data_IF_624211860451
#
_entry.id   IF_624211860451
#
_cell.length_a   1.000
_cell.length_b   1.000
_cell.length_c   1.000
_cell.angle_alpha   90.00
_cell.angle_beta   90.00
_cell.angle_gamma   90.00
#
_symmetry.space_group_name_H-M   'P 1'
#
loop_
_entity.id
_entity.type
_entity.pdbx_description
1 polymer ?
#
# COMPACT_ATOMS: atom_id res chain seq x y z
N UNK A 1 -10.53 -7.39 -1.47
CA UNK A 1 -11.67 -7.72 -1.02
C UNK A 1 -10.89 -7.62 0.82
N UNK A 2 -11.49 -6.54 1.81
CA UNK A 2 -10.83 -6.38 2.73
C UNK A 2 -11.73 -7.69 3.44
N UNK A 3 -10.55 -8.43 4.59
CA UNK A 3 -11.65 -9.34 4.94
C UNK A 3 -11.99 -8.95 6.38
N UNK A 4 -13.24 -9.28 5.93
CA UNK A 4 -14.41 -8.73 6.84
C UNK A 4 -14.04 -8.53 8.13
N UNK A 5 -13.53 -9.76 8.93
CA UNK A 5 -13.16 -9.99 10.34
C UNK A 5 -11.80 -8.91 10.47
N UNK A 6 -11.20 -8.73 9.71
CA UNK A 6 -10.54 -7.11 10.30
C UNK A 6 -10.99 -6.28 10.47
N UNK A 7 -12.39 -6.02 9.84
CA UNK A 7 -12.98 -4.61 9.87
C UNK A 7 -14.09 -4.58 11.27
N UNK A 8 -14.33 -5.89 11.39
CA UNK A 8 -15.05 -6.17 12.71
C UNK A 8 -13.94 -5.80 13.62
N UNK A 9 -13.03 -5.99 13.83
CA UNK A 9 -11.94 -6.19 14.70
C UNK A 9 -11.80 -4.64 15.15
N UNK A 10 -11.89 -3.66 13.91
CA UNK A 10 -11.17 -2.42 14.24
C UNK A 10 -12.83 -1.49 14.56
N UNK A 11 -14.32 -2.35 14.52
CA UNK A 11 -15.54 -1.55 14.74
C UNK A 11 -15.77 -1.69 16.14
N UNK A 12 -15.24 -2.91 16.36
CA UNK A 12 -15.04 -3.78 17.90
C UNK A 12 -14.39 -2.34 18.54
N UNK A 13 -12.49 -2.02 18.69
CA UNK A 13 -12.19 -1.54 19.20
C UNK A 13 -12.84 0.15 19.24
N UNK A 14 -13.33 0.55 18.18
CA UNK A 14 -14.25 1.73 18.29
C UNK A 14 -15.25 2.09 18.98
N UNK A 15 -16.51 0.66 18.84
CA UNK A 15 -17.21 0.84 19.69
C UNK A 15 -16.72 0.46 21.36
N UNK A 16 -16.03 0.00 21.96
CA UNK A 16 -15.00 0.13 22.78
C UNK A 16 -14.88 1.84 23.27
N UNK A 17 -14.26 2.33 22.32
CA UNK A 17 -13.79 3.71 22.80
C UNK A 17 -15.20 4.57 23.25
N UNK A 18 -15.72 4.25 22.04
CA UNK A 18 -16.87 5.48 22.06
C UNK A 18 -17.84 4.93 23.25
N UNK A 19 -18.19 3.98 23.63
CA UNK A 19 -18.88 3.59 24.57
C UNK A 19 -18.44 4.06 25.98
N UNK A 20 -16.81 4.13 26.01
CA UNK A 20 -15.87 3.76 27.56
C UNK A 20 -16.78 5.23 28.20
N UNK A 21 -17.26 4.81 29.73
CA UNK A 21 -17.51 5.78 30.37
C UNK A 21 -16.47 6.77 31.13
N UNK A 22 -14.88 6.32 30.51
CA UNK A 22 -13.72 7.36 31.20
C UNK A 22 -13.95 8.78 31.03
N UNK A 23 -13.01 9.43 31.44
CA UNK A 23 -12.92 10.93 31.05
C UNK A 23 -12.11 10.80 30.45
N UNK A 24 -10.69 10.27 30.50
CA UNK A 24 -9.73 10.32 29.52
C UNK A 24 -9.04 8.75 29.24
N UNK A 25 -8.45 8.92 27.90
CA UNK A 25 -8.17 7.76 27.37
C UNK A 25 -5.91 7.67 27.03
N UNK A 26 -5.88 6.84 27.59
CA UNK A 26 -4.22 6.58 27.30
C UNK A 26 -3.68 6.48 25.44
N UNK A 27 -3.54 7.16 24.64
CA UNK A 27 -2.90 6.70 23.60
C UNK A 27 -1.58 6.95 23.57
N UNK A 28 -0.60 5.69 23.45
CA UNK A 28 0.47 6.11 22.99
C UNK A 28 1.05 6.40 24.30
N UNK A 29 0.87 6.31 25.65
CA UNK A 29 1.38 7.05 26.61
C UNK A 29 1.26 8.28 27.31
N UNK A 30 0.18 8.45 26.67
CA UNK A 30 -0.23 10.57 26.88
C UNK A 30 -1.95 10.24 26.75
N UNK A 31 -2.53 11.52 28.07
CA UNK A 31 -3.70 11.02 28.18
C UNK A 31 -4.62 11.84 27.44
N UNK A 32 -5.35 12.11 26.73
CA UNK A 32 -6.42 12.66 26.30
C UNK A 32 -7.56 12.42 26.72
N UNK A 33 -8.26 13.82 26.64
CA UNK A 33 -9.96 14.25 26.98
C UNK A 33 -10.59 12.51 26.25
N UNK A 34 -11.20 12.19 26.71
CA UNK A 34 -12.17 11.08 25.92
C UNK A 34 -13.05 11.68 25.02
N UNK A 35 -13.44 12.79 25.42
CA UNK A 35 -14.21 13.62 24.06
C UNK A 35 -13.47 14.06 23.14
N UNK A 36 -12.33 14.03 22.72
CA UNK A 36 -11.37 14.67 22.02
C UNK A 36 -11.14 13.04 21.10
N UNK A 37 -11.06 12.21 21.99
CA UNK A 37 -10.73 11.00 20.98
C UNK A 37 -11.89 10.68 20.52
N UNK A 38 -13.28 10.12 21.41
CA UNK A 38 -14.92 10.23 20.16
C UNK A 38 -14.70 11.10 19.27
N UNK A 39 -14.69 12.33 18.80
CA UNK A 39 -14.41 12.85 18.03
C UNK A 39 -13.64 12.71 16.97
N UNK A 40 -12.39 12.39 17.10
CA UNK A 40 -11.77 12.26 16.27
C UNK A 40 -11.95 10.24 15.53
N UNK A 41 -12.64 9.56 16.07
CA UNK A 41 -12.79 8.88 15.99
C UNK A 41 -14.64 8.55 14.98
N UNK A 42 -15.23 9.92 15.73
CA UNK A 42 -16.42 10.33 14.46
C UNK A 42 -16.17 10.23 12.97
N UNK A 43 -14.93 10.98 12.84
CA UNK A 43 -13.97 11.60 11.77
C UNK A 43 -13.24 10.74 10.82
N UNK A 44 -13.49 9.39 11.43
CA UNK A 44 -12.70 8.03 10.71
C UNK A 44 -13.31 7.77 9.52
N UNK A 45 -13.51 7.64 8.26
CA UNK A 45 -14.33 6.93 7.08
C UNK A 45 -13.52 5.76 6.57
N UNK A 46 -13.91 5.27 5.34
CA UNK A 46 -13.04 3.69 4.51
C UNK A 46 -11.53 4.34 3.93
N UNK A 47 -11.29 5.24 3.64
CA UNK A 47 -10.26 5.97 3.03
C UNK A 47 -9.10 5.96 4.30
N UNK A 48 -9.53 6.37 5.39
CA UNK A 48 -8.61 5.95 6.68
C UNK A 48 -8.45 4.85 7.27
N UNK A 49 -9.56 3.63 7.07
CA UNK A 49 -9.16 2.62 7.35
C UNK A 49 -8.44 1.98 5.80
N UNK A 50 -8.45 2.27 4.83
CA UNK A 50 -7.45 1.48 4.21
C UNK A 50 -6.18 2.09 4.14
N UNK A 51 -5.77 3.04 5.19
CA UNK A 51 -4.76 4.01 5.22
C UNK A 51 -3.84 3.08 6.46
N UNK A 52 -5.36 2.80 7.72
CA UNK A 52 -4.69 2.25 8.79
C UNK A 52 -4.31 0.56 8.61
N UNK A 53 -4.94 -0.36 7.18
CA UNK A 53 -4.95 -1.44 6.65
C UNK A 53 -3.24 -1.71 5.95
N UNK A 54 -3.18 -0.78 5.20
CA UNK A 54 -1.24 0.20 5.04
C UNK A 54 -0.72 0.05 5.54
N UNK A 55 -0.68 0.63 6.46
CA UNK A 55 0.69 1.34 7.80
C UNK A 55 0.95 -0.48 8.46
N UNK A 56 -0.27 -0.99 8.67
CA UNK A 56 -0.07 -2.18 9.55
C UNK A 56 0.59 -3.39 8.84
N UNK A 57 0.33 -3.34 7.32
CA UNK A 57 0.87 -4.32 6.49
C UNK A 57 2.54 -4.00 6.39
N UNK A 58 2.75 -2.73 5.68
CA UNK A 58 4.14 -1.96 5.96
C UNK A 58 5.08 -2.91 7.74
N UNK A 59 4.59 -2.52 8.58
CA UNK A 59 4.70 -2.39 10.06
C UNK A 59 4.69 -3.87 10.84
N UNK A 60 3.74 -4.79 10.12
CA UNK A 60 3.61 -6.27 10.91
C UNK A 60 4.59 -6.63 11.67
N UNK A 61 6.03 -6.81 11.23
CA UNK A 61 7.38 -7.41 11.51
C UNK A 61 7.90 -6.87 13.21
N UNK A 62 7.10 -5.49 13.19
CA UNK A 62 7.83 -4.56 13.88
C UNK A 62 6.68 -4.22 15.19
N UNK A 63 5.58 -4.76 15.12
CA UNK A 63 4.20 -4.02 16.11
C UNK A 63 4.23 -5.57 17.15
N UNK A 64 4.49 -4.79 18.47
CA UNK A 64 4.19 -5.67 19.38
C UNK A 64 2.81 -6.00 19.94
N UNK A 65 1.99 -4.73 20.00
CA UNK A 65 0.89 -5.08 20.28
C UNK A 65 -0.19 -4.51 19.64
N UNK A 66 -0.86 -5.14 18.94
CA UNK A 66 -1.70 -4.83 17.64
C UNK A 66 -2.99 -4.09 18.02
N UNK A 67 -3.43 -4.10 19.23
CA UNK A 67 -4.47 -3.15 19.85
C UNK A 67 -4.29 -1.37 20.14
N UNK A 68 -2.76 -1.22 20.91
CA UNK A 68 -2.24 -0.03 21.01
C UNK A 68 -2.05 0.35 19.72
N UNK A 69 -1.33 -0.41 18.48
CA UNK A 69 -1.17 0.26 17.36
C UNK A 69 -2.34 0.72 16.92
N UNK A 70 -3.01 -0.02 16.38
CA UNK A 70 -4.51 0.21 15.92
C UNK A 70 -5.33 1.36 16.10
N UNK A 71 -5.22 1.23 17.97
CA UNK A 71 -5.61 2.83 18.67
C UNK A 71 -5.05 3.73 18.13
N UNK A 72 -3.68 3.95 18.20
CA UNK A 72 -2.63 4.91 17.81
C UNK A 72 -3.10 5.32 16.69
N UNK A 73 -3.41 4.22 15.60
CA UNK A 73 -3.28 4.87 14.12
C UNK A 73 -4.85 5.10 14.01
N UNK A 74 -5.71 4.91 14.75
CA UNK A 74 -7.05 5.11 14.46
C UNK A 74 -7.04 7.07 14.71
N UNK A 75 -6.66 6.63 16.27
CA UNK A 75 -6.45 8.30 16.65
C UNK A 75 -5.84 9.54 15.78
N UNK A 76 -4.41 9.09 14.77
CA UNK A 76 -4.22 9.80 14.28
C UNK A 76 -4.45 9.82 12.97
N UNK A 77 -4.94 9.04 12.25
CA UNK A 77 -5.58 8.86 10.94
C UNK A 77 -6.07 9.82 10.07
N UNK A 78 -7.26 10.68 11.33
CA UNK A 78 -7.97 12.29 10.50
C UNK A 78 -6.63 13.35 10.33
N UNK A 79 -5.72 13.52 11.24
CA UNK A 79 -4.90 14.47 10.63
C UNK A 79 -3.63 14.56 9.88
N UNK A 80 -2.86 12.76 9.82
CA UNK A 80 -1.90 12.56 9.47
C UNK A 80 -2.07 11.75 7.93
N UNK A 81 -2.80 11.01 7.51
CA UNK A 81 -3.34 10.64 6.44
C UNK A 81 -2.99 11.43 5.07
N UNK A 82 -3.35 12.36 4.61
CA UNK A 82 -2.95 13.70 4.09
C UNK A 82 -1.42 13.77 3.80
N UNK A 83 -0.72 13.82 4.74
CA UNK A 83 0.99 14.30 5.04
C UNK A 83 1.17 12.56 4.55
N UNK A 84 0.71 11.68 4.70
CA UNK A 84 1.48 10.60 4.26
C UNK A 84 1.22 10.08 2.80
N UNK A 85 0.02 10.43 2.49
CA UNK A 85 0.03 10.44 0.84
C UNK A 85 0.57 10.66 -0.22
N UNK A 86 0.55 12.35 0.38
CA UNK A 86 1.84 13.14 -0.09
C UNK A 86 3.02 12.65 -0.28
N UNK A 87 3.69 12.05 0.92
CA UNK A 87 5.12 11.62 0.70
C UNK A 87 5.50 10.50 0.11
N UNK A 88 4.19 9.90 -0.14
CA UNK A 88 4.36 8.64 -1.04
C UNK A 88 4.04 8.88 -2.69
N UNK A 89 3.40 10.30 -2.98
CA UNK A 89 3.39 10.53 -4.11
C UNK A 89 4.88 10.95 -4.39
N UNK A 90 5.09 11.68 -3.76
CA UNK A 90 6.50 12.47 -3.98
C UNK A 90 7.61 11.32 -3.70
N UNK A 91 7.70 10.27 -3.02
CA UNK A 91 8.77 9.22 -2.95
C UNK A 91 8.61 8.62 -4.42
N UNK A 92 7.57 8.09 -5.30
CA UNK A 92 6.72 7.51 -6.29
C UNK A 92 7.21 8.14 -7.50
N UNK A 93 7.14 9.88 -7.51
CA UNK A 93 8.03 10.75 -8.25
C UNK A 93 9.81 10.32 -8.70
N UNK A 94 10.09 10.91 -7.03
CA UNK A 94 11.66 10.26 -7.67
C UNK A 94 12.48 9.32 -7.80
N UNK A 95 11.39 8.31 -7.47
CA UNK A 95 11.96 6.64 -8.27
C UNK A 95 11.40 6.86 -9.65
N UNK A 96 10.47 7.38 -10.10
CA UNK A 96 10.37 6.99 -11.62
C UNK A 96 11.41 8.14 -12.36
N UNK A 97 11.95 9.06 -11.98
CA UNK A 97 12.93 10.15 -12.15
C UNK A 97 13.93 9.05 -12.34
N UNK A 98 14.34 8.51 -10.67
CA UNK A 98 15.67 7.35 -11.25
C UNK A 98 15.56 6.37 -11.88
N UNK A 99 14.89 5.70 -11.99
CA UNK A 99 14.57 4.71 -12.56
C UNK A 99 15.11 5.14 -14.57
N UNK A 100 14.22 6.46 -14.84
CA UNK A 100 14.52 6.79 -16.27
C UNK A 100 15.48 7.28 -16.40
N UNK A 101 16.67 7.99 -15.77
CA UNK A 101 17.64 8.52 -15.54
C UNK A 101 18.49 6.92 -15.79
N UNK A 102 18.57 5.89 -15.17
CA UNK A 102 19.49 4.73 -15.17
C UNK A 102 18.84 3.87 -16.56
N UNK A 103 17.71 4.29 -17.07
CA UNK A 103 17.36 3.76 -18.35
C UNK A 103 18.13 4.44 -19.56
N UNK A 104 17.77 5.74 -19.96
CA UNK A 104 18.43 6.86 -19.92
C UNK A 104 20.62 6.37 -20.48
N UNK A 105 20.93 6.45 -19.41
CA UNK A 105 22.58 5.93 -19.37
C UNK A 105 22.91 4.65 -19.61
N UNK A 106 21.37 3.11 -20.21
CA UNK A 106 22.12 2.62 -20.82
C UNK A 106 21.87 2.24 -22.28
N UNK A 107 21.69 3.74 -22.72
CA UNK A 107 21.14 3.45 -24.25
C UNK A 107 22.33 3.16 -25.12
N UNK A 108 23.10 2.15 -25.93
CA UNK A 108 24.13 2.38 -26.32
C UNK A 108 24.62 3.27 -27.34
N UNK A 109 25.25 3.87 -27.44
CA UNK A 109 25.71 5.14 -28.04
C UNK A 109 25.70 4.87 -29.70
N UNK A 110 25.61 3.70 -30.15
CA UNK A 110 25.39 3.57 -31.63
C UNK A 110 24.19 3.75 -31.82
N UNK A 111 23.38 3.83 -30.72
CA UNK A 111 21.74 3.94 -31.53
C UNK A 111 21.36 5.82 -31.71
N UNK A 112 22.34 6.74 -31.05
CA UNK A 112 22.37 7.74 -30.92
C UNK A 112 22.66 8.48 -32.68
N UNK A 113 24.13 7.66 -33.20
CA UNK A 113 24.28 8.06 -34.58
C UNK A 113 23.34 7.51 -35.75
N UNK A 114 22.11 6.85 -35.49
CA UNK A 114 21.26 6.79 -36.08
C UNK A 114 19.83 7.22 -36.40
N UNK A 115 20.13 8.59 -36.01
CA UNK A 115 19.36 9.80 -36.55
C UNK A 115 17.92 9.41 -35.87
N UNK A 116 17.83 9.05 -35.25
CA UNK A 116 16.63 8.26 -34.05
C UNK A 116 16.68 9.19 -33.30
N UNK A 117 15.38 10.13 -32.99
CA UNK A 117 14.70 11.52 -31.99
C UNK A 117 14.64 10.50 -30.47
N UNK A 118 15.26 10.92 -29.41
CA UNK A 118 15.23 10.11 -28.32
C UNK A 118 13.74 9.79 -27.49
N UNK A 119 13.09 10.59 -28.49
CA UNK A 119 11.70 10.34 -27.87
C UNK A 119 10.98 8.78 -28.83
N UNK A 120 11.25 8.50 -29.55
CA UNK A 120 11.42 7.37 -30.75
C UNK A 120 11.73 6.46 -29.97
N UNK A 121 13.01 6.49 -29.51
CA UNK A 121 13.89 5.25 -28.89
C UNK A 121 13.34 4.71 -27.08
N UNK A 122 12.60 5.87 -26.70
CA UNK A 122 11.98 6.01 -25.70
C UNK A 122 10.86 4.65 -25.75
N UNK A 123 10.29 5.23 -26.90
CA UNK A 123 8.95 4.63 -27.29
C UNK A 123 8.87 3.19 -27.46
N UNK A 124 9.95 3.19 -28.35
CA UNK A 124 10.32 2.00 -28.65
C UNK A 124 10.44 0.99 -27.34
N UNK A 125 11.59 1.13 -26.18
CA UNK A 125 11.80 0.56 -25.18
C UNK A 125 10.35 0.07 -24.67
N UNK A 126 9.89 0.79 -24.31
CA UNK A 126 8.48 1.39 -23.56
C UNK A 126 7.63 0.51 -23.78
N UNK A 127 7.50 -0.29 -25.51
CA UNK A 127 6.75 -1.15 -25.83
C UNK A 127 7.34 -2.52 -25.70
N UNK A 128 8.48 -2.35 -26.07
CA UNK A 128 9.51 -3.53 -25.68
C UNK A 128 9.09 -4.56 -24.21
N UNK A 129 9.27 -3.45 -23.11
CA UNK A 129 9.05 -3.81 -21.86
C UNK A 129 7.99 -4.58 -21.53
N UNK A 130 6.77 -3.46 -22.25
CA UNK A 130 5.28 -3.77 -22.02
C UNK A 130 5.32 -5.48 -22.24
N UNK A 131 5.96 -5.91 -23.97
CA UNK A 131 5.74 -6.83 -24.41
C UNK A 131 6.24 -8.23 -23.46
N UNK A 132 7.45 -7.83 -23.16
CA UNK A 132 8.02 -8.48 -22.04
C UNK A 132 6.93 -9.00 -20.97
N UNK A 133 6.78 -8.00 -20.28
CA UNK A 133 5.81 -8.33 -18.99
C UNK A 133 4.49 -9.08 -19.18
N UNK A 134 4.19 -9.12 -20.51
CA UNK A 134 3.17 -9.74 -20.81
C UNK A 134 3.02 -11.25 -21.09
N UNK A 135 4.57 -11.62 -21.93
CA UNK A 135 5.07 -12.71 -21.64
C UNK A 135 5.24 -13.34 -20.57
N UNK A 136 5.92 -12.48 -19.43
CA UNK A 136 6.13 -13.07 -18.54
C UNK A 136 4.85 -13.43 -17.42
N UNK A 137 3.59 -12.45 -17.54
CA UNK A 137 2.44 -12.90 -16.81
C UNK A 137 1.96 -13.99 -17.41
N UNK A 138 2.20 -14.06 -18.85
CA UNK A 138 1.18 -15.55 -19.25
C UNK A 138 1.86 -16.94 -19.52
N UNK A 139 3.44 -17.16 -18.94
CA UNK A 139 4.33 -18.08 -18.40
C UNK A 139 3.91 -18.54 -16.92
N UNK A 140 3.48 -17.18 -16.23
CA UNK A 140 2.44 -17.91 -15.02
C UNK A 140 1.48 -17.85 -14.62
N UNK A 141 0.83 -17.71 -15.80
CA UNK A 141 -0.76 -18.57 -15.70
C UNK A 141 -0.22 -19.79 -16.23
N UNK A 142 -0.13 -19.94 -17.21
CA UNK A 142 -0.02 -21.37 -17.83
C UNK A 142 0.82 -22.40 -17.31
N UNK A 143 2.01 -21.94 -16.14
CA UNK A 143 2.12 -22.65 -14.89
C UNK A 143 1.51 -22.91 -13.81
N UNK A 144 0.70 -21.94 -13.36
CA UNK A 144 -0.72 -22.56 -12.64
C UNK A 144 -1.76 -22.92 -12.96
N UNK A 145 -2.19 -23.13 -14.34
CA UNK A 145 -3.16 -23.86 -15.05
C UNK A 145 -2.69 -25.56 -15.28
N UNK A 146 -1.46 -25.71 -15.79
CA UNK A 146 -0.71 -27.17 -15.92
C UNK A 146 -0.69 -27.54 -14.72
N UNK A 147 -0.79 -27.07 -13.20
CA UNK A 147 -1.15 -27.86 -12.02
C UNK A 147 -2.03 -28.94 -11.79
N UNK A 148 -3.10 -28.28 -12.60
CA UNK A 148 -4.61 -28.67 -12.00
C UNK A 148 -5.35 -29.95 -12.69
N UNK A 149 -4.14 -30.56 -14.05
CA UNK A 149 -4.69 -31.51 -14.86
C UNK A 149 -4.20 -32.75 -14.26
N UNK A 150 -3.14 -32.69 -13.75
CA UNK A 150 -2.59 -34.05 -13.46
C UNK A 150 -3.18 -35.00 -11.98
N UNK A 151 -3.98 -34.62 -11.74
CA UNK A 151 -4.47 -35.05 -10.45
C UNK A 151 -5.53 -35.97 -10.37
N UNK A 152 -6.17 -35.87 -11.05
CA UNK A 152 -7.32 -36.79 -11.35
C UNK A 152 -7.33 -37.99 -12.57
N UNK A 153 -6.56 -38.82 -12.62
CA UNK A 153 -6.37 -39.95 -13.33
C UNK A 153 -5.02 -41.10 -12.43
N UNK A 154 -6.18 -41.74 -11.15
CA UNK A 154 -5.81 -43.24 -10.21
C UNK A 154 -7.21 -43.13 -9.58
N UNK A 155 -8.38 -43.77 -10.13
CA UNK A 155 -8.71 -45.00 -9.82
C UNK A 155 -9.63 -45.46 -10.62
#
# INVERSE_FOLDING_TARGET
PYNRDRMDEIVELMVEILCTGRETITISGAEYPAELVRERMRKINSMHIEYIFGCLEQNASRVRNIKKYLLTTLFNAPATMGNYYDAQVRYDRRKREEDYRVTESKVPEHFVDAGFSMDTASMCWSKRRAKMAMKSKARLSLKLTGRRISRTRRR
#
